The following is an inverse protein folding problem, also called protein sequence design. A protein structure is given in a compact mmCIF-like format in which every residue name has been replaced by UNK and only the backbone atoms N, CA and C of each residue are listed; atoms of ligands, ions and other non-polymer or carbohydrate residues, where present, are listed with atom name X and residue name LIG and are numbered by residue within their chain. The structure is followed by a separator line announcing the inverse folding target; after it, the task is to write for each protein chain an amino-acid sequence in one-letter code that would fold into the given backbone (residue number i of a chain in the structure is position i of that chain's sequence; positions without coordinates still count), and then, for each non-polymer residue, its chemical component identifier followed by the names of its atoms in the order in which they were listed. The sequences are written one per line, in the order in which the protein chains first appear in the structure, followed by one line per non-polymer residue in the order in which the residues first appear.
data_IF_858834536372
#
_entry.id   IF_858834536372
#
_cell.length_a   1.000
_cell.length_b   1.000
_cell.length_c   1.000
_cell.angle_alpha   90.00
_cell.angle_beta   90.00
_cell.angle_gamma   90.00
#
_symmetry.space_group_name_H-M   'P 1'
#
loop_
_entity.id
_entity.type
_entity.pdbx_description
1 polymer ?
#
# COMPACT_ATOMS: atom_id res chain seq x y z
N UNK A 1 -41.97 -46.32 -3.65
CA UNK A 1 -41.95 -44.43 -4.93
C UNK A 1 -42.37 -43.52 -3.91
N UNK A 2 -41.62 -42.74 -2.98
CA UNK A 2 -42.09 -41.74 -2.25
C UNK A 2 -41.81 -40.65 -2.82
N UNK A 3 -42.33 -39.89 -3.99
CA UNK A 3 -42.15 -38.21 -4.42
C UNK A 3 -42.17 -37.61 -3.51
N UNK A 4 -41.01 -36.66 -3.17
CA UNK A 4 -40.74 -35.32 -1.77
C UNK A 4 -41.45 -34.56 -2.89
N UNK A 5 -42.83 -34.13 -3.14
CA UNK A 5 -43.25 -32.75 -3.58
C UNK A 5 -42.69 -31.67 -2.63
N UNK A 6 -41.87 -30.43 -3.26
CA UNK A 6 -41.26 -29.69 -2.22
C UNK A 6 -42.43 -28.56 -2.42
N UNK A 7 -42.63 -27.83 -1.28
CA UNK A 7 -43.37 -26.59 -1.21
C UNK A 7 -42.95 -24.95 -1.45
N UNK A 8 -43.80 -24.85 -2.57
CA UNK A 8 -43.19 -23.85 -3.62
C UNK A 8 -43.33 -22.10 -2.54
N UNK A 9 -43.34 -22.25 -1.32
CA UNK A 9 -43.39 -21.02 -0.48
C UNK A 9 -42.49 -20.53 0.09
N UNK A 10 -41.19 -21.70 -0.06
CA UNK A 10 -39.57 -21.26 0.18
C UNK A 10 -38.44 -21.79 -0.25
N UNK A 11 -37.53 -20.99 -1.21
CA UNK A 11 -36.57 -21.29 -1.92
C UNK A 11 -35.62 -22.07 -0.24
N UNK A 12 -35.54 -22.71 -0.52
CA UNK A 12 -34.53 -23.29 -0.09
C UNK A 12 -33.45 -23.50 -0.92
N UNK A 13 -32.10 -23.24 -0.35
CA UNK A 13 -30.69 -23.08 -1.52
C UNK A 13 -29.74 -24.06 -0.26
N UNK A 14 -29.52 -25.59 -0.96
CA UNK A 14 -28.78 -26.69 -0.09
C UNK A 14 -27.43 -26.40 -0.52
N UNK A 15 -26.75 -26.29 0.46
CA UNK A 15 -25.09 -25.60 0.31
C UNK A 15 -24.34 -27.38 0.07
N UNK A 16 -24.47 -27.05 -1.45
CA UNK A 16 -23.79 -28.67 -1.86
C UNK A 16 -22.35 -28.40 -1.94
N UNK A 17 -21.40 -27.89 -1.82
CA UNK A 17 -19.51 -27.43 -1.66
C UNK A 17 -19.32 -26.52 -0.47
N UNK A 18 -19.06 -26.52 0.35
CA UNK A 18 -17.86 -25.39 1.35
C UNK A 18 -16.83 -25.47 1.00
N UNK A 19 -16.36 -24.70 0.25
CA UNK A 19 -15.44 -23.77 -0.19
C UNK A 19 -14.16 -23.46 1.18
N UNK A 20 -13.11 -23.53 1.37
CA UNK A 20 -12.50 -23.16 2.41
C UNK A 20 -11.00 -22.32 2.06
N UNK A 21 -10.59 -21.39 2.40
CA UNK A 21 -9.33 -20.82 1.38
C UNK A 21 -8.29 -21.66 2.13
N UNK A 22 -6.98 -21.91 1.87
CA UNK A 22 -6.05 -23.04 2.32
C UNK A 22 -4.61 -22.30 1.89
N UNK A 23 -4.77 -21.32 1.03
CA UNK A 23 -3.51 -20.24 1.05
C UNK A 23 -3.61 -19.26 0.40
N UNK A 24 -2.57 -18.35 0.52
CA UNK A 24 -2.30 -16.89 0.17
C UNK A 24 -1.37 -16.18 -0.49
N UNK A 25 -0.71 -15.45 -1.14
CA UNK A 25 0.16 -15.20 -1.25
C UNK A 25 0.34 -13.49 -1.74
N UNK A 26 1.30 -12.64 -1.62
CA UNK A 26 1.04 -11.05 -1.81
C UNK A 26 2.77 -10.75 -1.54
N UNK A 27 2.85 -9.69 -2.52
CA UNK A 27 4.38 -9.19 -2.28
C UNK A 27 3.59 -7.49 -1.97
N UNK A 28 5.09 -7.02 -1.15
CA UNK A 28 4.79 -5.46 -1.14
C UNK A 28 5.98 -4.89 -2.03
N UNK A 29 5.80 -3.78 -2.66
CA UNK A 29 6.44 -3.42 -4.15
C UNK A 29 6.94 -1.75 -3.60
N UNK A 30 7.77 -1.55 -3.43
CA UNK A 30 8.43 0.22 -3.25
C UNK A 30 8.05 1.29 -4.73
N UNK A 31 8.73 2.13 -4.15
CA UNK A 31 8.19 3.27 -4.91
C UNK A 31 8.95 3.19 -6.38
N UNK A 32 9.91 2.20 -6.33
CA UNK A 32 10.55 2.37 -7.75
C UNK A 32 9.64 0.69 -8.11
N UNK A 33 9.07 0.73 -8.23
CA UNK A 33 7.94 -0.82 -8.98
C UNK A 33 8.81 -2.12 -8.20
N UNK A 34 10.01 -2.06 -7.42
CA UNK A 34 10.69 -3.04 -7.03
C UNK A 34 10.01 -3.97 -5.89
N UNK A 35 10.52 -5.28 -5.73
CA UNK A 35 9.91 -6.27 -4.56
C UNK A 35 10.65 -5.33 -3.41
N UNK A 36 10.29 -5.13 -2.06
CA UNK A 36 10.95 -4.69 -1.14
C UNK A 36 11.81 -5.72 -0.56
N UNK A 37 10.91 -7.32 -0.28
CA UNK A 37 10.93 -8.18 -0.07
C UNK A 37 10.77 -9.39 -0.86
N UNK A 38 11.16 -10.34 -0.71
CA UNK A 38 10.38 -11.52 -1.19
C UNK A 38 8.96 -12.07 -0.99
N UNK A 39 8.43 -12.43 -1.66
CA UNK A 39 7.18 -12.52 -1.56
C UNK A 39 6.54 -13.45 -0.61
N UNK A 40 5.56 -13.09 0.33
CA UNK A 40 4.71 -13.96 1.48
C UNK A 40 3.68 -14.94 1.01
N UNK A 41 4.44 -16.15 1.13
CA UNK A 41 3.52 -16.74 0.61
C UNK A 41 2.86 -18.20 1.89
N UNK A 42 1.52 -18.17 2.90
CA UNK A 42 0.95 -19.19 3.33
C UNK A 42 0.18 -20.12 2.82
N UNK A 43 0.41 -21.63 3.24
CA UNK A 43 -0.25 -22.92 2.93
C UNK A 43 -0.68 -23.24 3.99
N UNK A 44 -2.15 -23.50 4.41
CA UNK A 44 -2.90 -24.10 6.10
C UNK A 44 -4.29 -23.62 5.98
N UNK A 45 -4.54 -24.15 7.35
CA UNK A 45 -6.23 -23.54 7.55
C UNK A 45 -5.42 -22.30 8.02
N UNK A 46 -6.94 -21.74 8.30
CA UNK A 46 -7.20 -19.97 8.59
C UNK A 46 -6.30 -19.32 7.86
N UNK A 47 -6.42 -19.70 6.30
CA UNK A 47 -5.54 -18.89 5.44
C UNK A 47 -6.04 -17.18 5.26
N UNK A 48 -7.21 -17.02 5.34
CA UNK A 48 -7.98 -15.62 5.34
C UNK A 48 -7.49 -14.81 7.02
N UNK A 49 -7.67 -15.74 8.62
CA UNK A 49 -7.06 -15.14 9.35
C UNK A 49 -5.58 -14.69 9.15
N UNK A 50 -4.84 -15.21 8.83
CA UNK A 50 -3.58 -15.34 8.88
C UNK A 50 -3.42 -14.30 7.86
N UNK A 51 -3.75 -14.26 6.45
CA UNK A 51 -3.66 -13.14 5.86
C UNK A 51 -3.96 -11.95 6.02
N UNK A 52 -5.46 -11.65 6.84
CA UNK A 52 -5.81 -10.37 7.42
C UNK A 52 -4.75 -9.81 8.28
N UNK A 53 -4.19 -10.72 9.43
CA UNK A 53 -3.12 -10.55 10.60
C UNK A 53 -1.64 -9.95 9.77
N UNK A 54 -1.73 -10.78 8.81
CA UNK A 54 0.08 -10.28 7.68
C UNK A 54 -0.53 -9.13 7.23
N UNK A 55 -1.23 -8.40 6.88
CA UNK A 55 -2.16 -6.92 6.03
C UNK A 55 -1.68 -6.41 7.01
N UNK A 56 -2.11 -6.21 8.53
CA UNK A 56 -1.87 -5.13 9.09
C UNK A 56 -0.58 -4.99 9.89
N UNK A 57 0.20 -6.54 9.84
CA UNK A 57 1.78 -6.23 10.21
C UNK A 57 2.37 -5.40 9.55
N UNK A 58 1.86 -5.54 7.83
CA UNK A 58 2.37 -4.73 6.88
C UNK A 58 2.18 -3.02 6.77
N UNK A 59 0.84 -3.01 7.11
CA UNK A 59 0.47 -1.62 7.41
C UNK A 59 1.44 -1.09 8.19
N UNK A 60 1.41 -1.41 9.72
CA UNK A 60 2.18 -1.02 10.72
C UNK A 60 4.04 -1.03 10.29
N UNK A 61 4.85 -1.94 9.68
CA UNK A 61 5.62 -1.78 9.35
C UNK A 61 6.07 -0.91 8.22
N UNK A 62 5.31 -0.77 7.38
CA UNK A 62 5.12 0.42 5.78
C UNK A 62 5.04 1.91 6.54
N UNK A 63 4.28 2.50 7.69
CA UNK A 63 3.82 3.25 8.13
C UNK A 63 5.19 3.97 9.16
N UNK A 64 5.34 2.48 9.90
CA UNK A 64 6.37 2.84 10.65
C UNK A 64 7.89 3.45 10.21
N UNK A 65 8.31 2.80 8.67
CA UNK A 65 8.99 3.30 7.97
C UNK A 65 8.86 4.48 7.36
N UNK A 66 7.58 5.03 6.76
CA UNK A 66 7.40 6.28 6.20
C UNK A 66 7.45 7.16 7.26
N UNK A 67 7.45 7.08 8.49
CA UNK A 67 7.63 7.55 9.99
C UNK A 67 9.15 8.02 10.14
N UNK A 68 9.89 7.63 9.81
CA UNK A 68 11.17 8.05 10.24
C UNK A 68 11.91 8.48 9.00
N UNK A 69 12.61 9.41 9.58
CA UNK A 69 12.93 10.61 9.10
C UNK A 69 14.58 10.28 8.54
N UNK A 70 15.19 9.27 7.52
CA UNK A 70 16.59 9.34 7.38
C UNK A 70 16.78 10.57 6.89
N UNK A 71 18.02 10.76 7.63
CA UNK A 71 18.77 11.66 7.44
C UNK A 71 19.33 11.99 5.98
N UNK A 72 19.60 13.16 5.27
CA UNK A 72 19.28 13.77 4.15
C UNK A 72 21.03 13.67 3.38
N UNK A 73 21.50 12.99 2.35
CA UNK A 73 22.32 12.55 1.97
C UNK A 73 22.26 13.60 0.75
N UNK A 74 23.55 14.53 0.75
CA UNK A 74 23.20 15.66 0.06
C UNK A 74 24.66 15.66 -0.74
N UNK A 75 25.01 15.34 -1.50
CA UNK A 75 25.87 15.19 -2.58
C UNK A 75 26.74 16.71 -3.32
N UNK A 76 27.68 17.16 -3.77
CA UNK A 76 28.16 17.92 -4.78
C UNK A 76 27.15 18.38 -5.64
N UNK A 77 26.77 17.53 -6.42
CA UNK A 77 26.06 17.37 -7.64
C UNK A 77 24.76 17.68 -6.98
N UNK A 78 24.21 17.80 -5.87
CA UNK A 78 23.07 18.12 -5.00
C UNK A 78 23.04 19.50 -4.77
N UNK A 79 24.00 19.91 -4.20
CA UNK A 79 24.39 21.46 -4.16
C UNK A 79 24.30 21.94 -5.13
N UNK A 80 25.13 21.75 -6.05
CA UNK A 80 25.30 22.58 -7.32
C UNK A 80 23.46 22.52 -7.97
N UNK A 81 22.63 21.56 -8.26
CA UNK A 81 21.37 21.51 -8.56
C UNK A 81 20.57 22.91 -7.71
N UNK A 82 21.08 22.43 -6.21
CA UNK A 82 20.10 23.56 -5.65
C UNK A 82 20.63 25.23 -5.43
N UNK A 83 21.75 25.10 -5.72
CA UNK A 83 22.02 26.63 -6.22
C UNK A 83 21.81 27.12 -7.56
N UNK A 84 21.63 26.26 -8.53
CA UNK A 84 21.53 26.95 -9.80
C UNK A 84 19.45 26.79 -9.80
N UNK A 85 18.72 25.89 -8.99
CA UNK A 85 17.49 26.38 -9.10
C UNK A 85 16.61 27.67 -8.87
N UNK A 86 16.17 27.89 -9.85
CA UNK A 86 15.30 29.14 -10.39
C UNK A 86 13.91 28.71 -9.93
N UNK A 87 13.12 27.65 -9.45
CA UNK A 87 11.80 27.57 -9.34
C UNK A 87 11.52 26.18 -8.71
N UNK A 88 10.68 26.41 -7.67
CA UNK A 88 9.96 25.58 -6.54
C UNK A 88 9.69 24.18 -7.44
N UNK A 89 10.26 23.37 -7.34
CA UNK A 89 9.55 21.99 -7.68
C UNK A 89 8.57 21.86 -7.71
N UNK A 90 7.65 22.38 -6.46
CA UNK A 90 6.49 21.99 -6.22
C UNK A 90 5.42 22.36 -6.64
N UNK A 91 5.46 23.82 -6.59
CA UNK A 91 4.32 24.93 -7.41
C UNK A 91 4.99 25.29 -8.75
N UNK A 92 6.07 25.49 -8.97
CA UNK A 92 6.71 25.73 -10.30
C UNK A 92 6.87 27.24 -10.71
N UNK A 93 7.10 27.64 -9.80
CA UNK A 93 6.99 29.28 -9.16
C UNK A 93 8.54 30.03 -9.03
N UNK A 94 9.09 31.20 -9.47
CA UNK A 94 10.34 31.28 -9.24
C UNK A 94 10.58 31.14 -7.88
N UNK A 95 11.66 31.13 -7.19
CA UNK A 95 12.59 30.79 -5.80
C UNK A 95 12.90 32.36 -5.48
N UNK A 96 12.80 32.95 -4.48
CA UNK A 96 12.93 34.57 -4.07
C UNK A 96 14.34 34.33 -2.96
N UNK A 97 14.41 33.20 -2.97
CA UNK A 97 15.49 33.14 -1.51
C UNK A 97 14.98 32.37 -0.58
N UNK A 98 13.87 31.99 -0.33
CA UNK A 98 13.08 31.05 0.77
C UNK A 98 13.12 29.49 0.21
N UNK A 99 14.07 29.31 -0.54
CA UNK A 99 14.62 28.28 -1.14
C UNK A 99 15.11 27.17 0.58
N UNK A 100 14.76 25.36 0.49
CA UNK A 100 14.88 24.44 1.04
C UNK A 100 15.30 23.55 0.67
N UNK A 101 16.16 22.45 0.84
CA UNK A 101 16.50 21.13 0.28
C UNK A 101 15.47 20.37 0.77
N UNK A 102 14.62 19.93 -0.65
CA UNK A 102 13.20 18.91 -0.44
C UNK A 102 14.16 17.64 -0.45
N UNK A 103 14.12 16.55 0.42
CA UNK A 103 14.83 15.35 -0.15
C UNK A 103 13.66 14.48 -0.04
N UNK A 104 13.79 12.74 0.16
CA UNK A 104 12.96 11.66 0.17
C UNK A 104 13.21 11.05 1.61
N UNK A 105 12.45 11.22 2.65
CA UNK A 105 12.17 10.88 4.20
C UNK A 105 12.76 9.39 4.12
N UNK A 106 12.18 8.38 3.30
CA UNK A 106 12.69 7.10 2.69
C UNK A 106 13.78 6.79 2.16
N UNK A 107 14.67 7.65 1.78
CA UNK A 107 16.07 7.02 0.72
C UNK A 107 17.04 7.99 1.36
N UNK A 108 16.60 8.84 1.63
CA UNK A 108 17.22 10.09 2.07
C UNK A 108 17.81 10.87 0.83
N UNK A 109 17.52 10.56 -0.25
CA UNK A 109 17.98 11.23 -1.51
C UNK A 109 17.29 12.91 -1.56
N UNK A 110 18.03 13.67 -1.62
CA UNK A 110 18.12 15.04 -2.10
C UNK A 110 17.13 14.91 -3.49
N UNK A 111 16.38 16.07 -3.27
CA UNK A 111 15.03 15.92 -4.97
C UNK A 111 15.42 17.09 -5.24
N UNK A 112 15.09 18.24 -4.66
CA UNK A 112 15.26 19.38 -5.84
C UNK A 112 14.58 20.51 -4.70
N UNK A 113 15.25 22.13 -4.78
CA UNK A 113 14.61 22.93 -4.25
C UNK A 113 13.43 23.13 -4.63
N UNK A 114 13.10 23.85 -3.09
CA UNK A 114 11.29 23.99 -2.67
C UNK A 114 11.27 25.25 -1.79
N UNK A 115 10.26 25.60 -2.11
CA UNK A 115 9.44 26.68 -0.70
C UNK A 115 9.38 25.79 0.35
N UNK A 116 9.86 26.63 1.02
CA UNK A 116 9.81 26.04 2.54
C UNK A 116 8.55 25.87 2.85
N UNK A 117 7.39 26.57 2.74
CA UNK A 117 5.72 26.03 2.51
C UNK A 117 4.97 25.01 1.85
N UNK A 118 6.03 25.50 0.49
CA UNK A 118 5.41 23.90 -0.44
C UNK A 118 6.29 22.84 0.28
N UNK A 119 7.51 22.78 0.86
CA UNK A 119 7.82 21.53 1.20
C UNK A 119 7.25 21.08 2.76
N UNK A 120 6.69 21.95 3.77
CA UNK A 120 6.13 21.77 4.94
C UNK A 120 4.16 20.95 4.38
N UNK A 121 4.25 21.50 3.22
CA UNK A 121 3.01 20.90 2.79
C UNK A 121 2.66 19.67 2.04
N UNK A 122 3.89 19.65 1.88
CA UNK A 122 4.18 18.45 0.94
C UNK A 122 4.12 16.71 1.84
N UNK A 123 2.88 16.16 1.98
CA UNK A 123 2.77 15.17 2.56
C UNK A 123 2.75 14.01 1.88
N UNK A 124 3.49 12.90 1.98
CA UNK A 124 3.09 11.90 1.68
C UNK A 124 1.82 11.23 1.57
N UNK A 125 1.10 10.26 1.12
CA UNK A 125 -0.32 9.77 1.68
C UNK A 125 -0.41 9.16 1.78
N UNK A 126 -1.10 8.81 3.54
CA UNK A 126 -1.42 7.86 4.27
C UNK A 126 -1.96 6.61 3.72
N UNK A 127 -2.63 6.43 3.08
CA UNK A 127 -3.27 5.26 2.19
C UNK A 127 -2.29 4.43 1.33
N UNK A 128 -2.45 3.10 1.41
CA UNK A 128 -1.70 2.06 1.26
C UNK A 128 -2.48 1.23 0.10
N UNK A 129 -1.77 1.80 -1.23
CA UNK A 129 -3.28 0.95 -2.16
C UNK A 129 -2.39 -0.60 -1.83
N UNK A 130 -3.68 -1.58 -1.90
CA UNK A 130 -3.57 -3.01 -2.15
C UNK A 130 -4.18 -3.63 -3.49
N UNK A 131 -3.52 -3.86 -4.15
CA UNK A 131 -4.26 -4.67 -5.61
C UNK A 131 -4.84 -6.14 -5.20
N UNK A 132 -5.65 -6.64 -5.20
CA UNK A 132 -5.79 -7.90 -5.49
C UNK A 132 -6.50 -8.45 -6.39
N UNK A 133 -5.78 -9.57 -6.69
CA UNK A 133 -5.90 -10.18 -8.52
C UNK A 133 -7.09 -10.99 -8.62
N UNK A 134 -7.80 -10.88 -7.45
CA UNK A 134 -9.76 -12.09 -7.74
C UNK A 134 -10.82 -10.58 -6.70
N UNK A 135 -10.61 -9.71 -6.22
CA UNK A 135 -11.59 -9.36 -5.60
C UNK A 135 -12.75 -9.41 -6.39
N UNK A 136 -12.87 -9.51 -7.40
CA UNK A 136 -14.14 -9.61 -8.30
C UNK A 136 -14.84 -10.96 -8.28
N UNK A 137 -16.15 -11.10 -8.02
CA UNK A 137 -16.73 -12.29 -7.96
C UNK A 137 -16.60 -12.93 -6.83
N UNK A 138 -16.23 -14.08 -7.14
CA UNK A 138 -16.30 -15.61 -5.97
C UNK A 138 -15.05 -15.34 -5.00
N UNK A 139 -14.38 -14.79 -5.24
CA UNK A 139 -13.17 -14.64 -4.55
C UNK A 139 -13.40 -13.04 -3.01
N UNK A 140 -14.01 -12.56 -3.47
CA UNK A 140 -14.46 -11.21 -2.23
C UNK A 140 -14.96 -11.79 -0.98
N UNK A 141 -16.02 -12.69 -1.01
CA UNK A 141 -16.56 -13.07 -0.18
C UNK A 141 -15.69 -13.64 1.12
N UNK A 142 -15.13 -14.29 0.93
CA UNK A 142 -13.83 -15.34 1.67
C UNK A 142 -13.16 -14.10 2.97
N UNK A 143 -12.93 -13.03 1.97
CA UNK A 143 -12.11 -11.48 2.89
C UNK A 143 -13.15 -10.81 3.50
N UNK A 144 -14.73 -10.92 2.90
CA UNK A 144 -15.47 -10.14 3.53
C UNK A 144 -16.12 -10.71 4.76
N UNK A 145 -16.18 -11.73 5.03
CA UNK A 145 -16.76 -12.62 6.03
C UNK A 145 -15.40 -12.54 7.10
N UNK A 146 -14.16 -12.69 6.69
CA UNK A 146 -13.13 -12.45 7.58
C UNK A 146 -12.99 -11.18 8.33
N UNK A 147 -13.34 -9.70 7.60
CA UNK A 147 -13.45 -8.23 7.86
C UNK A 147 -14.49 -7.76 8.76
N UNK A 148 -15.29 -8.78 8.85
CA UNK A 148 -16.79 -8.79 9.70
C UNK A 148 -18.33 -8.24 9.06
#
# INVERSE_FOLDING_TARGET
MSSCEQNPKFAFAESVAKHVPCAFAYAVVGPDGMMVKPPIVFRGKNAIDEFLRKLLDEEKLIIDTRRYVKPMVFSPTGEENYKSSTQCSICKKPLNGDAVRDYDHLTGAYREAAYNSCHLNFKLATHIPVVIHNLRNYGGHFLIQGIG
#
